data_IF_837199041577
#
_entry.id   IF_837199041577
#
_cell.length_a   1.000
_cell.length_b   1.000
_cell.length_c   1.000
_cell.angle_alpha   90.00
_cell.angle_beta   90.00
_cell.angle_gamma   90.00
#
_symmetry.space_group_name_H-M   'P 1'
#
loop_
_entity.id
_entity.type
_entity.pdbx_description
1 polymer ?
#
# COMPACT_ATOMS: atom_id res chain seq x y z
N UNK A 1 1.99 -34.93 -10.78
CA UNK A 1 1.50 -33.81 -10.83
C UNK A 1 0.83 -32.92 -9.99
N UNK A 2 1.50 -32.40 -9.18
CA UNK A 2 1.12 -31.11 -8.24
C UNK A 2 0.08 -30.17 -8.48
N UNK A 3 -0.81 -30.15 -7.70
CA UNK A 3 -2.01 -28.92 -7.94
C UNK A 3 -1.84 -27.68 -7.25
N UNK A 4 -1.22 -26.77 -7.73
CA UNK A 4 -1.32 -25.26 -7.71
C UNK A 4 -2.17 -24.93 -6.10
N UNK A 5 -1.71 -25.03 -5.18
CA UNK A 5 -3.21 -24.13 -4.53
C UNK A 5 -2.96 -22.45 -4.20
N UNK A 6 -3.32 -22.13 -5.80
CA UNK A 6 -3.84 -20.61 -5.90
C UNK A 6 -4.83 -20.59 -5.13
N UNK A 7 -4.62 -19.18 -4.10
CA UNK A 7 -6.30 -18.72 -3.44
C UNK A 7 -6.85 -17.81 -3.99
N UNK A 8 -8.15 -18.16 -4.18
CA UNK A 8 -9.25 -18.14 -4.93
C UNK A 8 -9.58 -16.39 -4.05
N UNK A 9 -9.31 -15.60 -4.77
CA UNK A 9 -10.09 -14.27 -4.68
C UNK A 9 -10.47 -13.46 -5.69
N UNK A 10 -11.69 -13.29 -5.94
CA UNK A 10 -12.70 -12.76 -7.33
C UNK A 10 -11.61 -12.57 -8.61
N UNK A 11 -12.14 -13.26 -9.83
CA UNK A 11 -11.62 -12.20 -11.12
C UNK A 11 -10.00 -12.54 -11.24
N UNK A 12 -9.63 -14.10 -11.38
CA UNK A 12 -8.26 -14.10 -12.23
C UNK A 12 -7.16 -13.77 -12.81
N UNK A 13 -6.66 -12.76 -11.59
CA UNK A 13 -5.56 -11.46 -11.99
C UNK A 13 -4.64 -11.75 -10.24
N UNK A 14 -5.62 -11.73 -9.78
CA UNK A 14 -5.23 -11.93 -8.07
C UNK A 14 -4.52 -12.49 -7.51
N UNK A 15 -4.64 -13.63 -7.87
CA UNK A 15 -4.02 -14.87 -7.54
C UNK A 15 -2.48 -14.71 -7.49
N UNK A 16 -1.90 -14.66 -8.31
CA UNK A 16 -0.38 -14.51 -8.74
C UNK A 16 0.99 -13.52 -7.83
N UNK A 17 -0.19 -12.11 -7.37
CA UNK A 17 0.46 -11.29 -6.39
C UNK A 17 0.74 -12.08 -5.08
N UNK A 18 -0.61 -12.75 -4.66
CA UNK A 18 -0.42 -12.77 -3.48
C UNK A 18 0.18 -14.37 -3.21
N UNK A 19 -0.04 -15.19 -4.15
CA UNK A 19 0.23 -16.31 -4.16
C UNK A 19 1.78 -16.73 -3.36
N UNK A 20 1.84 -17.47 -2.21
CA UNK A 20 3.08 -17.57 -1.12
C UNK A 20 3.38 -16.55 -0.91
N UNK A 21 2.61 -14.79 -0.40
CA UNK A 21 3.18 -13.85 -0.36
C UNK A 21 3.94 -13.75 0.93
N UNK A 22 4.67 -13.25 1.17
CA UNK A 22 6.11 -13.43 2.14
C UNK A 22 6.97 -14.87 2.49
N UNK A 23 6.70 -15.42 1.49
CA UNK A 23 7.73 -16.80 1.41
C UNK A 23 9.35 -16.43 0.91
N UNK A 24 9.00 -15.47 -0.11
CA UNK A 24 10.51 -14.70 -0.53
C UNK A 24 11.44 -14.67 0.02
N UNK A 25 11.25 -14.23 1.53
CA UNK A 25 12.21 -14.36 2.36
C UNK A 25 13.47 -15.50 2.17
N UNK A 26 13.34 -16.59 1.75
CA UNK A 26 14.36 -17.66 2.02
C UNK A 26 15.24 -17.81 0.72
N UNK A 27 14.79 -16.53 -0.49
CA UNK A 27 15.79 -16.04 -1.53
C UNK A 27 16.45 -15.06 -0.84
N UNK A 28 17.91 -15.54 -1.21
CA UNK A 28 19.00 -14.30 -0.56
C UNK A 28 19.15 -13.06 -1.57
N UNK A 29 18.79 -13.34 -2.88
CA UNK A 29 18.78 -11.74 -3.90
C UNK A 29 17.71 -11.31 -3.59
N UNK A 30 16.54 -11.79 -3.57
CA UNK A 30 14.96 -10.81 -3.17
C UNK A 30 15.34 -10.34 -1.48
N UNK A 31 16.00 -10.93 -0.35
CA UNK A 31 15.89 -10.50 0.55
C UNK A 31 17.04 -9.07 0.15
N UNK A 32 17.86 -9.12 0.07
CA UNK A 32 18.75 -7.96 -0.66
C UNK A 32 18.25 -6.99 -1.40
N UNK A 33 17.61 -7.21 -1.90
CA UNK A 33 16.76 -5.92 -2.66
C UNK A 33 15.98 -5.41 -1.86
N UNK A 34 14.96 -6.37 -1.30
CA UNK A 34 13.84 -5.54 -0.36
C UNK A 34 14.42 -4.66 0.92
N UNK A 35 16.08 -5.32 1.38
CA UNK A 35 16.72 -4.56 2.44
C UNK A 35 16.86 -3.04 1.57
N UNK A 36 17.53 -3.65 0.59
CA UNK A 36 17.96 -2.25 -0.26
C UNK A 36 17.22 -1.02 -0.62
N UNK A 37 15.88 -1.34 -0.57
CA UNK A 37 14.18 -0.44 -0.03
C UNK A 37 13.69 -0.51 0.76
N UNK A 38 13.71 -1.02 1.51
CA UNK A 38 13.50 -0.52 3.34
C UNK A 38 14.23 -0.38 3.95
N UNK A 39 15.53 -0.09 3.70
CA UNK A 39 16.75 0.21 4.47
C UNK A 39 16.19 1.67 5.31
N UNK A 40 16.38 1.66 6.44
CA UNK A 40 16.05 3.13 7.16
C UNK A 40 17.02 4.31 6.87
N UNK A 41 17.80 3.78 6.18
CA UNK A 41 19.13 5.26 6.48
C UNK A 41 19.01 5.39 5.12
N UNK A 42 18.03 5.37 3.86
CA UNK A 42 17.45 6.04 2.57
C UNK A 42 15.57 6.01 2.47
N UNK A 43 16.04 7.32 2.77
CA UNK A 43 14.76 7.92 2.43
C UNK A 43 14.24 8.48 1.06
N UNK A 44 12.88 7.71 0.53
CA UNK A 44 12.33 8.27 -0.59
C UNK A 44 13.23 7.49 -1.92
N UNK A 45 13.10 5.92 -1.79
CA UNK A 45 13.54 4.76 -2.87
C UNK A 45 12.15 5.37 -3.92
N UNK A 46 12.84 5.43 -5.37
CA UNK A 46 11.49 5.26 -6.52
C UNK A 46 12.08 4.27 -6.72
N UNK A 47 11.61 3.42 -7.51
CA UNK A 47 11.23 2.28 -8.50
C UNK A 47 11.03 2.62 -9.48
N UNK A 48 11.92 2.77 -10.42
CA UNK A 48 11.29 3.30 -12.30
C UNK A 48 11.75 1.93 -12.56
N UNK A 49 10.93 1.38 -13.37
CA UNK A 49 11.07 0.01 -14.44
C UNK A 49 9.94 -0.17 -15.04
N UNK A 50 10.16 -0.82 -16.26
CA UNK A 50 9.16 -1.39 -17.16
C UNK A 50 7.99 -2.16 -16.56
N UNK A 51 6.48 -2.17 -17.24
CA UNK A 51 5.45 -2.67 -16.45
C UNK A 51 5.85 -4.37 -16.41
N UNK A 52 5.05 -5.25 -15.61
CA UNK A 52 5.25 -6.21 -15.13
C UNK A 52 6.92 -6.92 -14.97
N UNK A 53 7.74 -6.16 -14.08
CA UNK A 53 8.85 -6.25 -13.76
C UNK A 53 8.38 -6.59 -12.24
N UNK A 54 7.73 -6.78 -11.93
CA UNK A 54 7.21 -7.50 -10.51
C UNK A 54 7.64 -6.09 -8.78
N UNK A 55 7.68 -5.11 -9.22
CA UNK A 55 7.33 -4.01 -8.42
C UNK A 55 6.75 -4.05 -7.65
N UNK A 56 5.27 -4.26 -7.79
CA UNK A 56 3.95 -4.40 -6.96
C UNK A 56 4.35 -5.67 -5.69
N UNK A 57 5.03 -6.56 -6.17
CA UNK A 57 5.32 -7.87 -5.69
C UNK A 57 6.59 -7.53 -4.72
N UNK A 58 7.37 -7.24 -5.04
CA UNK A 58 8.19 -6.99 -4.59
C UNK A 58 8.50 -5.53 -3.35
N UNK A 59 7.44 -5.03 -3.37
CA UNK A 59 6.51 -3.98 -2.40
C UNK A 59 6.17 -4.41 -1.43
N UNK A 60 5.19 -6.24 -1.33
CA UNK A 60 4.21 -6.56 -0.87
C UNK A 60 5.18 -7.17 0.29
N UNK A 61 5.86 -8.10 -0.47
CA UNK A 61 7.30 -8.88 0.11
C UNK A 61 7.87 -8.08 0.89
N UNK A 62 8.23 -6.59 0.64
CA UNK A 62 8.79 -5.69 1.60
C UNK A 62 7.99 -5.75 2.57
N UNK A 63 7.02 -5.12 2.89
CA UNK A 63 5.88 -4.88 3.76
C UNK A 63 5.59 -5.87 4.90
N UNK A 64 5.61 -7.69 4.28
CA UNK A 64 5.51 -8.39 4.83
C UNK A 64 6.80 -8.62 5.94
N UNK A 65 8.11 -8.27 5.86
CA UNK A 65 9.59 -8.19 6.25
C UNK A 65 8.87 -6.70 7.00
N UNK A 66 9.05 -6.01 6.63
CA UNK A 66 9.04 -4.63 7.68
C UNK A 66 7.70 -3.72 7.94
N UNK A 67 7.04 -3.26 9.03
CA UNK A 67 6.22 -2.89 8.96
C UNK A 67 5.69 -1.60 8.00
N UNK A 68 4.67 -1.07 7.46
CA UNK A 68 4.66 -0.26 6.53
C UNK A 68 2.96 -0.41 6.30
N UNK A 69 2.93 1.06 5.59
CA UNK A 69 1.27 1.12 4.55
C UNK A 69 1.91 1.23 3.89
N UNK A 70 1.19 0.76 2.33
CA UNK A 70 0.78 0.74 1.29
C UNK A 70 -0.20 1.41 0.70
N UNK A 71 0.43 2.91 -0.33
CA UNK A 71 -0.72 4.10 -0.66
C UNK A 71 -1.12 3.79 -2.35
N UNK A 72 -2.03 3.61 -2.76
CA UNK A 72 -1.39 3.92 -4.61
C UNK A 72 -1.96 5.42 -4.19
N UNK A 73 -1.65 5.87 -5.28
CA UNK A 73 -2.21 7.28 -6.05
C UNK A 73 -2.77 7.39 -7.34
N UNK A 74 -2.84 6.45 -8.10
CA UNK A 74 -3.46 6.52 -8.98
C UNK A 74 -3.60 4.91 -10.05
N UNK A 75 -4.91 5.02 -10.32
CA UNK A 75 -5.75 3.71 -10.35
C UNK A 75 -4.60 3.14 -11.92
N UNK A 76 -4.37 2.15 -11.66
CA UNK A 76 -3.51 0.92 -12.75
C UNK A 76 -5.01 -0.11 -13.19
N UNK A 77 -5.14 -1.16 -13.46
CA UNK A 77 -6.08 -1.86 -13.77
C UNK A 77 -6.13 -2.72 -12.92
N UNK A 78 -5.47 -2.62 -12.24
CA UNK A 78 -5.40 -3.89 -10.82
C UNK A 78 -6.56 -2.99 -9.71
N UNK A 79 -7.57 -3.94 -9.55
CA UNK A 79 -8.43 -3.29 -8.35
C UNK A 79 -8.11 -3.87 -7.24
N UNK A 80 -7.39 -4.12 -6.45
CA UNK A 80 -6.84 -4.92 -5.13
C UNK A 80 -6.60 -3.48 -4.34
N UNK A 81 -6.97 -2.84 -4.24
CA UNK A 81 -6.04 -1.92 -3.31
C UNK A 81 -7.12 -1.08 -2.54
N UNK A 82 -7.27 -0.24 -1.29
CA UNK A 82 -8.00 0.98 -0.95
C UNK A 82 -7.88 1.81 -1.69
N UNK A 83 -8.89 2.23 -2.00
CA UNK A 83 -9.12 3.77 -2.60
C UNK A 83 -9.07 5.08 -2.16
N UNK A 84 -8.91 5.23 -0.87
CA UNK A 84 -8.62 6.13 0.09
C UNK A 84 -8.06 7.06 -0.19
N UNK A 85 -6.37 7.09 -0.84
CA UNK A 85 -5.68 8.26 -1.52
C UNK A 85 -6.23 8.44 -2.64
N UNK A 86 -6.81 7.25 -4.15
CA UNK A 86 -7.39 8.05 -5.03
C UNK A 86 -8.42 8.89 -4.58
N UNK A 87 -9.79 8.41 -4.18
CA UNK A 87 -10.78 8.83 -3.84
C UNK A 87 -10.48 10.38 -3.12
N UNK A 88 -9.58 10.39 -2.06
CA UNK A 88 -9.15 11.61 -1.61
C UNK A 88 -8.61 12.66 -2.83
N UNK A 89 -7.65 12.21 -3.82
CA UNK A 89 -7.13 13.26 -4.77
C UNK A 89 -8.60 13.67 -5.44
N UNK A 90 -9.49 12.63 -6.08
CA UNK A 90 -10.63 13.09 -6.48
C UNK A 90 -11.32 14.12 -5.70
N UNK A 91 -11.99 13.87 -4.61
CA UNK A 91 -12.59 14.89 -3.57
C UNK A 91 -12.05 15.96 -3.51
N UNK A 92 -10.29 16.24 -3.73
CA UNK A 92 -9.67 17.23 -3.71
C UNK A 92 -9.20 18.18 -4.74
N UNK A 93 -9.35 17.96 -5.92
CA UNK A 93 -9.28 18.27 -7.06
C UNK A 93 -10.04 19.21 -7.42
N UNK A 94 -11.23 19.67 -7.29
CA UNK A 94 -12.12 20.83 -7.40
C UNK A 94 -11.41 22.15 -6.80
N UNK A 95 -10.27 21.47 -5.80
CA UNK A 95 -10.14 23.00 -4.64
C UNK A 95 -9.11 23.05 -4.87
N UNK A 96 -7.97 22.36 -5.94
CA UNK A 96 -6.73 22.43 -6.04
C UNK A 96 -6.88 23.61 -7.83
N UNK A 97 -6.23 24.75 -7.12
CA UNK A 97 -5.83 25.64 -8.25
C UNK A 97 -4.60 25.59 -9.42
N UNK A 98 -5.21 25.92 -10.97
CA UNK A 98 -3.99 25.82 -11.40
C UNK A 98 -2.99 26.54 -11.27
N UNK A 99 -1.83 26.39 -11.34
CA UNK A 99 -0.72 27.11 -11.10
C UNK A 99 -0.24 28.29 -11.89
N UNK A 100 -0.38 29.50 -11.29
CA UNK A 100 -0.25 30.56 -12.50
C UNK A 100 1.75 29.94 -13.24
N UNK A 101 2.39 31.14 -14.15
CA UNK A 101 3.49 30.99 -14.64
C UNK A 101 4.55 30.98 -13.40
N UNK A 102 5.61 30.24 -13.14
CA UNK A 102 6.44 30.65 -12.19
C UNK A 102 7.17 32.01 -11.59
N UNK A 103 6.85 33.18 -12.45
CA UNK A 103 7.54 34.43 -12.30
C UNK A 103 5.99 35.47 -12.02
N UNK A 104 5.39 35.00 -11.54
CA UNK A 104 3.92 35.55 -12.02
C UNK A 104 4.32 35.53 -9.87
N UNK A 105 3.79 36.90 -9.13
CA UNK A 105 3.91 37.00 -7.54
C UNK A 105 2.50 36.44 -7.06
N UNK A 106 1.72 35.84 -7.45
CA UNK A 106 1.15 35.03 -7.40
C UNK A 106 1.45 33.57 -7.20
N UNK A 107 2.49 33.22 -8.02
CA UNK A 107 2.65 31.62 -7.68
C UNK A 107 2.77 30.62 -6.76
N UNK A 108 3.76 32.01 -5.31
CA UNK A 108 3.83 30.92 -4.47
C UNK A 108 2.81 30.75 -3.66
N UNK A 109 1.96 32.08 -3.42
CA UNK A 109 0.36 31.86 -2.35
C UNK A 109 -0.22 30.72 -3.08
N UNK A 110 -0.46 30.69 -4.52
CA UNK A 110 -1.00 29.69 -5.05
C UNK A 110 -0.72 27.97 -4.50
N UNK A 111 0.65 27.79 -4.55
CA UNK A 111 1.44 27.00 -4.42
C UNK A 111 1.34 26.18 -3.22
N UNK A 112 1.38 27.25 -2.18
CA UNK A 112 1.11 27.05 -0.93
C UNK A 112 -0.21 26.72 -0.44
N UNK A 113 -1.35 27.63 -0.75
CA UNK A 113 -2.58 26.88 -0.90
C UNK A 113 -2.50 25.51 -1.07
N UNK A 114 -2.61 25.45 -2.45
CA UNK A 114 -2.62 23.93 -2.81
C UNK A 114 -1.99 23.05 -2.13
N UNK A 115 -0.60 23.10 -1.58
CA UNK A 115 -0.07 22.21 -0.74
C UNK A 115 -0.79 22.22 0.98
N UNK A 116 -1.32 23.05 1.22
CA UNK A 116 -1.97 23.04 2.97
C UNK A 116 -3.33 22.42 2.40
N UNK A 117 -3.51 22.49 1.26
CA UNK A 117 -5.15 21.28 0.94
C UNK A 117 -4.92 20.08 0.77
N UNK A 118 -3.85 19.85 -0.31
CA UNK A 118 -3.22 18.21 0.02
C UNK A 118 -3.02 17.85 1.24
N UNK A 119 -1.88 18.72 2.11
CA UNK A 119 -1.19 17.99 3.26
C UNK A 119 -2.45 17.53 4.19
N UNK A 120 -3.07 18.75 4.41
CA UNK A 120 -5.00 18.30 5.31
C UNK A 120 -5.32 17.22 5.40
N UNK A 121 -5.86 16.81 4.11
CA UNK A 121 -6.30 15.85 3.53
C UNK A 121 -5.44 14.20 3.49
N UNK A 122 -4.15 14.63 2.99
CA UNK A 122 -3.02 13.19 3.36
C UNK A 122 -2.87 13.05 4.70
N UNK A 123 -2.90 14.12 5.19
CA UNK A 123 -2.90 13.92 6.75
C UNK A 123 -3.91 12.61 7.37
N UNK A 124 -4.71 12.84 7.11
CA UNK A 124 -6.28 12.30 7.02
C UNK A 124 -6.33 11.08 7.29
N UNK A 125 -5.86 10.97 5.71
CA UNK A 125 -5.48 9.39 5.45
C UNK A 125 -4.47 8.81 6.28
N UNK A 126 -3.75 9.40 6.45
CA UNK A 126 -2.53 8.52 7.05
C UNK A 126 -2.97 8.07 8.59
N UNK A 127 -3.42 9.34 9.14
CA UNK A 127 -4.10 9.24 10.44
C UNK A 127 -5.02 8.47 10.23
N UNK A 128 -6.28 7.82 9.76
CA UNK A 128 -7.03 6.97 9.82
C UNK A 128 -6.37 5.76 9.42
N UNK A 129 -5.27 5.43 8.85
CA UNK A 129 -4.45 4.05 8.49
C UNK A 129 -3.96 3.63 9.91
N UNK A 130 -3.46 5.18 10.54
CA UNK A 130 -2.79 4.73 12.47
C UNK A 130 -3.41 4.32 13.14
N UNK A 131 -4.60 4.54 13.00
CA UNK A 131 -5.52 3.96 14.09
C UNK A 131 -6.32 2.98 13.67
N UNK A 132 -6.31 2.68 12.56
CA UNK A 132 -7.30 1.14 12.19
C UNK A 132 -5.46 0.03 12.31
N UNK A 133 -4.52 0.58 12.41
CA UNK A 133 -3.71 0.22 12.42
C UNK A 133 -2.97 -0.67 13.78
N UNK A 134 -3.10 0.45 14.69
CA UNK A 134 -3.05 0.56 15.87
C UNK A 134 -3.96 0.09 16.55
N UNK A 135 -5.01 -0.11 16.57
CA UNK A 135 -6.27 -1.01 16.57
C UNK A 135 -6.26 -2.68 16.65
N UNK A 136 -5.22 -2.95 14.71
CA UNK A 136 -5.28 -3.92 14.53
C UNK A 136 -3.57 -4.91 15.47
N UNK A 137 -2.67 -3.74 15.60
CA UNK A 137 -1.78 -4.40 16.22
C UNK A 137 -2.12 -4.23 17.94
N UNK A 138 -2.90 -4.09 18.36
CA UNK A 138 -3.93 -4.34 19.45
C UNK A 138 -4.76 -5.88 19.76
N UNK A 139 -5.26 -5.82 18.76
CA UNK A 139 -5.79 -7.01 18.66
C UNK A 139 -5.24 -8.41 18.54
N UNK A 140 -4.25 -8.29 17.34
CA UNK A 140 -3.31 -9.20 17.44
C UNK A 140 -2.38 -9.68 18.52
N UNK A 141 -2.61 -8.65 19.84
CA UNK A 141 -1.90 -9.36 20.66
C UNK A 141 -2.69 -9.86 21.79
N UNK A 142 -3.84 -10.33 21.84
CA UNK A 142 -5.11 -11.34 22.01
C UNK A 142 -4.66 -12.15 21.91
N UNK A 143 -4.80 -13.38 22.97
CA UNK A 143 -4.88 -14.90 23.10
C UNK A 143 -5.74 -15.59 21.89
N UNK A 144 -4.64 -16.23 21.13
CA UNK A 144 -5.07 -17.18 19.79
C UNK A 144 -5.04 -16.60 18.83
N UNK A 145 -4.76 -15.47 18.75
CA UNK A 145 -3.65 -15.12 17.15
C UNK A 145 -2.63 -15.72 16.72
N UNK A 146 -2.86 -16.21 15.57
CA UNK A 146 -2.06 -17.44 14.98
C UNK A 146 -1.02 -16.84 13.55
N UNK A 147 0.26 -16.95 13.44
CA UNK A 147 0.01 -16.24 12.23
C UNK A 147 1.56 -15.14 12.14
N UNK A 148 1.44 -14.45 10.83
CA UNK A 148 2.73 -13.09 11.18
C UNK A 148 1.62 -12.46 10.89
N UNK A 149 2.06 -11.20 12.43
CA UNK A 149 1.02 -10.03 12.18
C UNK A 149 1.22 -9.20 10.98
N UNK A 150 2.84 -8.71 10.39
CA UNK A 150 2.75 -8.12 9.28
C UNK A 150 1.58 -8.41 8.20
N UNK A 151 1.86 -10.08 7.90
CA UNK A 151 1.01 -10.53 6.55
C UNK A 151 0.13 -10.17 6.89
N UNK A 152 -0.90 -10.42 7.96
CA UNK A 152 -2.04 -9.98 8.31
C UNK A 152 -2.42 -8.80 8.29
N UNK A 153 -1.63 -7.92 8.77
CA UNK A 153 -1.96 -6.24 8.50
C UNK A 153 -1.80 -5.67 7.01
N UNK A 154 -1.26 -6.67 5.90
CA UNK A 154 -1.39 -6.01 4.39
C UNK A 154 -2.70 -6.55 3.83
N UNK A 155 -3.13 -7.80 4.29
CA UNK A 155 -4.21 -8.42 3.63
C UNK A 155 -5.07 -7.14 3.17
N UNK A 156 -5.88 -6.80 4.74
CA UNK A 156 -6.59 -5.54 4.94
C UNK A 156 -6.57 -4.22 3.69
N UNK A 157 -5.34 -4.45 3.84
CA UNK A 157 -4.57 -2.70 2.60
C UNK A 157 -4.94 -2.69 1.39
N UNK A 158 -4.31 -4.49 0.84
CA UNK A 158 -4.68 -4.59 -0.05
C UNK A 158 -6.41 -5.11 -0.06
N UNK A 159 -7.07 -5.34 -0.83
CA UNK A 159 -8.67 -6.10 -0.24
C UNK A 159 -9.38 -6.06 0.65
N UNK A 160 -9.64 -4.16 0.58
CA UNK A 160 -10.63 -4.05 1.63
C UNK A 160 -11.95 -4.06 2.02
N UNK A 161 -12.10 -5.12 0.43
CA UNK A 161 -13.77 -5.43 0.31
C UNK A 161 -13.80 -7.03 0.63
N UNK A 162 -13.15 -7.49 1.12
CA UNK A 162 -12.80 -9.08 1.71
C UNK A 162 -13.57 -9.92 2.59
N UNK A 163 -15.08 -9.83 2.42
CA UNK A 163 -16.28 -10.28 3.62
C UNK A 163 -15.22 -11.42 4.23
N UNK A 164 -15.28 -11.33 5.40
CA UNK A 164 -14.80 -12.45 6.79
C UNK A 164 -14.51 -13.61 6.07
N UNK A 165 -12.91 -13.83 5.95
CA UNK A 165 -12.32 -15.13 6.08
C UNK A 165 -13.64 -16.13 7.23
N UNK A 166 -14.16 -17.18 5.62
CA UNK A 166 -14.97 -18.11 6.74
C UNK A 166 -13.75 -18.86 7.03
N UNK A 167 -13.42 -19.06 8.27
CA UNK A 167 -12.80 -20.13 9.37
C UNK A 167 -13.33 -21.02 8.69
N UNK A 168 -13.07 -22.33 7.70
CA UNK A 168 -13.19 -23.35 7.33
C UNK A 168 -12.73 -24.35 8.37
N UNK A 169 -13.44 -24.81 9.53
CA UNK A 169 -13.46 -26.23 10.15
C UNK A 169 -13.44 -27.64 9.07
#
# INVERSE_FOLDING_TARGET
>A
MASLKIPSVHHNEIELLLDDLGSLEADPILRERVHGLFNKDKLGNILVNVSASGKTRLSFEGLCQNWGFYFMCGMDTIRLESRDLPDTIDSISPGVEPLPDPGSPSFIAVLEKNRQLCREHANLVLLSHLLIYQAFVEASRLPGASGDPRQQCLLPQLLPELPGLKSGG
#
